data_IF_638722668171
#
_entry.id   IF_638722668171
#
_cell.length_a   1.000
_cell.length_b   1.000
_cell.length_c   1.000
_cell.angle_alpha   90.00
_cell.angle_beta   90.00
_cell.angle_gamma   90.00
#
_symmetry.space_group_name_H-M   'P 1'
#
loop_
_entity.id
_entity.type
_entity.pdbx_description
1 polymer ?
#
# COMPACT_ATOMS: atom_id res chain seq x y z
N UNK A 1 -17.85 -35.90 20.06
CA UNK A 1 -16.01 -35.76 20.25
C UNK A 1 -15.73 -34.07 20.25
N UNK A 2 -15.52 -33.65 21.06
CA UNK A 2 -14.85 -32.30 21.07
C UNK A 2 -13.60 -31.96 20.34
N UNK A 3 -14.13 -31.16 19.28
CA UNK A 3 -12.66 -31.37 18.48
C UNK A 3 -11.99 -30.14 19.51
N UNK A 4 -10.61 -30.27 19.92
CA UNK A 4 -9.76 -29.88 20.32
C UNK A 4 -9.00 -28.25 19.73
N UNK A 5 -9.75 -27.63 20.11
CA UNK A 5 -9.60 -26.03 19.49
C UNK A 5 -8.16 -25.15 19.96
N UNK A 6 -7.04 -26.30 19.31
CA UNK A 6 -5.69 -25.83 19.60
C UNK A 6 -5.34 -25.17 18.27
N UNK A 7 -4.94 -24.15 17.91
CA UNK A 7 -4.38 -24.06 16.85
C UNK A 7 -3.25 -25.38 16.27
N UNK A 8 -2.83 -25.63 15.16
CA UNK A 8 -1.55 -26.78 14.76
C UNK A 8 -0.18 -25.67 14.92
N UNK A 9 0.42 -26.28 15.24
CA UNK A 9 1.82 -25.90 16.10
C UNK A 9 2.23 -24.83 15.00
N UNK A 10 1.83 -24.70 13.29
CA UNK A 10 2.59 -23.83 12.43
C UNK A 10 1.83 -22.88 12.31
N UNK A 11 0.15 -22.48 12.94
CA UNK A 11 -0.49 -21.75 12.68
C UNK A 11 -0.53 -20.37 13.46
N UNK A 12 -0.37 -19.32 12.94
CA UNK A 12 -0.40 -18.16 13.51
C UNK A 12 -0.89 -17.90 14.95
N UNK A 13 -0.97 -17.25 16.10
CA UNK A 13 -1.44 -16.78 17.19
C UNK A 13 -1.94 -16.12 16.83
N UNK A 14 -3.22 -15.61 17.72
CA UNK A 14 -4.17 -14.54 17.88
C UNK A 14 -3.19 -13.05 17.84
N UNK A 15 -2.35 -13.06 18.43
CA UNK A 15 -1.24 -11.98 18.92
C UNK A 15 -0.54 -11.55 17.11
N UNK A 16 -0.03 -12.89 17.11
CA UNK A 16 0.94 -12.95 15.23
C UNK A 16 -0.14 -12.21 14.37
N UNK A 17 -1.39 -12.50 14.02
CA UNK A 17 -2.38 -11.97 13.32
C UNK A 17 -2.72 -10.75 13.61
N UNK A 18 -2.53 -10.56 14.41
CA UNK A 18 -2.88 -9.14 14.85
C UNK A 18 -1.92 -7.89 15.03
N UNK A 19 -0.64 -8.64 15.22
CA UNK A 19 0.68 -7.46 14.79
C UNK A 19 1.02 -7.60 13.65
N UNK A 20 0.48 -8.58 12.89
CA UNK A 20 1.20 -8.59 11.35
C UNK A 20 0.24 -7.24 10.64
N UNK A 21 -1.05 -7.53 10.59
CA UNK A 21 -1.76 -6.57 10.37
C UNK A 21 -2.12 -5.19 10.81
N UNK A 22 -1.88 -4.80 11.79
CA UNK A 22 -1.20 -3.51 12.39
C UNK A 22 0.07 -2.95 11.97
N UNK A 23 1.23 -3.70 11.64
CA UNK A 23 2.39 -3.39 10.98
C UNK A 23 2.65 -3.24 9.73
N UNK A 24 1.23 -3.51 8.93
CA UNK A 24 0.82 -3.32 7.48
C UNK A 24 -0.38 -1.76 7.72
N UNK A 25 -0.53 -1.12 8.32
CA UNK A 25 -1.73 -0.31 8.79
C UNK A 25 -3.18 -0.79 7.99
N UNK A 26 -3.52 -2.33 8.39
CA UNK A 26 -4.63 -3.02 7.81
C UNK A 26 -4.85 -2.28 6.24
N UNK A 27 -3.72 -2.72 5.95
CA UNK A 27 -3.31 -2.56 4.41
C UNK A 27 -2.90 -3.68 3.89
N UNK A 28 -3.51 -3.94 2.70
CA UNK A 28 -2.88 -5.48 1.78
C UNK A 28 -1.40 -4.63 1.36
N UNK A 29 -0.50 -5.99 1.68
CA UNK A 29 0.95 -5.28 1.25
C UNK A 29 1.35 -5.67 -0.16
N UNK A 30 0.20 -6.05 -0.61
CA UNK A 30 0.66 -6.21 -2.08
C UNK A 30 -0.12 -4.93 -3.23
N UNK A 31 -1.56 -5.15 -3.13
CA UNK A 31 -2.45 -4.57 -3.75
C UNK A 31 -2.61 -2.90 -3.00
N UNK A 32 -2.16 -2.80 -1.94
CA UNK A 32 -2.43 -1.26 -1.13
C UNK A 32 -3.99 -1.25 -1.26
N UNK A 33 -4.95 -2.17 -0.77
CA UNK A 33 -6.27 -2.14 -0.51
C UNK A 33 -6.70 -1.82 0.75
N UNK A 34 -7.29 -0.90 1.60
CA UNK A 34 -7.81 -0.94 2.62
C UNK A 34 -8.71 -2.49 3.08
N UNK A 35 -8.30 -3.39 4.22
CA UNK A 35 -8.48 -4.78 4.44
C UNK A 35 -9.41 -4.28 5.57
N UNK A 36 -9.69 -3.57 6.52
CA UNK A 36 -10.48 -3.24 7.46
C UNK A 36 -11.24 -2.05 7.28
N UNK A 37 -12.92 -1.96 7.82
CA UNK A 37 -13.65 -0.76 7.74
C UNK A 37 -14.64 -1.32 9.03
N UNK A 38 -15.55 -0.37 9.07
CA UNK A 38 -16.83 -0.47 10.05
C UNK A 38 -17.82 -1.17 9.40
N UNK A 39 -18.75 -1.86 10.72
CA UNK A 39 -19.90 -2.80 9.90
C UNK A 39 -20.80 -1.62 9.70
N UNK A 40 -21.84 -1.25 8.79
CA UNK A 40 -22.83 -0.52 8.46
C UNK A 40 -24.28 -0.87 9.55
N UNK A 41 -23.98 -1.35 10.36
CA UNK A 41 -25.62 -1.80 11.21
C UNK A 41 -25.07 -2.48 12.38
N UNK A 42 -23.91 -2.37 13.19
CA UNK A 42 -23.11 -2.71 14.35
C UNK A 42 -22.27 -1.73 15.06
N UNK A 43 -22.62 -0.76 15.80
CA UNK A 43 -20.82 0.06 15.81
C UNK A 43 -20.05 -0.43 16.86
N UNK A 44 -20.05 -1.40 17.44
CA UNK A 44 -19.15 -2.33 17.95
C UNK A 44 -18.50 -3.31 17.41
N UNK A 45 -18.99 -3.24 15.93
CA UNK A 45 -17.99 -4.49 15.18
C UNK A 45 -17.08 -3.58 13.76
N UNK A 46 -15.81 -4.52 13.62
CA UNK A 46 -15.75 -3.88 12.27
C UNK A 46 -15.27 -5.22 11.33
N UNK A 47 -15.99 -4.66 10.15
CA UNK A 47 -15.44 -6.07 8.79
C UNK A 47 -13.90 -5.98 8.68
N UNK A 48 -13.51 -7.50 8.18
CA UNK A 48 -12.30 -7.59 7.91
C UNK A 48 -12.24 -8.29 6.66
N UNK A 49 -11.42 -8.16 5.64
CA UNK A 49 -11.04 -8.72 4.49
C UNK A 49 -9.40 -9.28 4.68
N UNK A 50 -8.75 -9.30 5.53
CA UNK A 50 -7.74 -8.95 5.34
C UNK A 50 -7.42 -10.48 6.65
N UNK A 51 -5.88 -11.40 5.38
CA UNK A 51 -5.45 -12.05 6.09
C UNK A 51 -4.21 -12.17 6.27
N UNK A 52 -3.57 -12.77 7.81
CA UNK A 52 -2.19 -13.22 7.80
C UNK A 52 -1.62 -14.34 7.29
N UNK A 53 -1.26 -14.36 5.96
CA UNK A 53 -0.55 -15.15 5.00
C UNK A 53 1.03 -15.70 4.92
N UNK A 54 0.81 -17.28 5.11
CA UNK A 54 2.21 -17.71 5.16
C UNK A 54 3.24 -17.25 4.45
N UNK A 55 4.42 -16.98 4.41
CA UNK A 55 5.43 -17.20 3.03
C UNK A 55 6.08 -18.26 2.26
N UNK A 56 6.29 -18.80 3.78
CA UNK A 56 6.63 -20.42 3.73
C UNK A 56 5.61 -21.43 4.37
N UNK A 57 5.10 -22.02 3.42
CA UNK A 57 3.48 -22.50 3.95
C UNK A 57 3.55 -24.03 5.56
N UNK A 58 2.72 -23.50 5.70
CA UNK A 58 2.66 -24.43 7.33
C UNK A 58 2.17 -26.34 6.88
N UNK A 59 1.92 -26.10 5.93
CA UNK A 59 1.74 -27.97 5.54
C UNK A 59 2.68 -28.50 4.37
N UNK A 60 3.09 -29.73 4.41
CA UNK A 60 4.08 -29.76 3.49
C UNK A 60 3.90 -30.26 2.24
N UNK A 61 2.59 -30.22 1.72
CA UNK A 61 2.12 -30.12 0.90
C UNK A 61 1.70 -28.71 -0.11
N UNK A 62 2.14 -27.90 0.60
CA UNK A 62 1.59 -26.43 0.82
C UNK A 62 2.79 -25.68 -0.14
N UNK A 63 2.37 -24.44 -0.71
CA UNK A 63 3.46 -23.59 -1.92
C UNK A 63 4.66 -22.89 -0.89
N UNK A 64 5.51 -23.54 -1.73
CA UNK A 64 6.91 -22.66 -0.73
C UNK A 64 7.24 -23.48 0.48
N UNK A 65 6.44 -24.39 1.05
CA UNK A 65 7.37 -25.23 1.75
C UNK A 65 8.61 -25.63 2.35
N UNK A 66 8.94 -25.16 2.70
CA UNK A 66 10.43 -25.55 3.69
C UNK A 66 10.60 -26.73 4.64
N UNK A 67 10.84 -27.56 4.25
CA UNK A 67 11.37 -28.82 5.54
C UNK A 67 12.45 -28.53 6.24
N UNK A 68 13.39 -27.12 6.37
CA UNK A 68 14.22 -26.74 7.02
C UNK A 68 13.09 -25.74 8.52
N UNK A 69 12.11 -25.38 8.00
CA UNK A 69 11.71 -24.58 9.14
C UNK A 69 10.95 -25.55 9.97
N UNK A 70 11.27 -25.20 11.45
CA UNK A 70 10.31 -25.38 12.46
C UNK A 70 9.20 -25.15 12.73
N UNK A 71 8.46 -25.71 13.53
CA UNK A 71 6.78 -25.29 14.05
C UNK A 71 6.77 -23.52 14.19
N UNK A 72 7.69 -23.30 15.03
CA UNK A 72 8.29 -21.72 15.87
C UNK A 72 8.38 -21.14 14.68
N UNK A 73 9.39 -21.14 13.64
CA UNK A 73 9.98 -20.59 12.87
C UNK A 73 8.49 -20.44 11.83
N UNK A 74 7.94 -21.19 11.29
CA UNK A 74 6.62 -21.12 10.25
C UNK A 74 5.56 -20.51 11.23
N UNK A 75 5.19 -20.49 12.14
CA UNK A 75 4.39 -19.50 13.38
C UNK A 75 4.94 -17.81 13.42
N UNK A 76 6.52 -18.00 13.19
CA UNK A 76 7.02 -16.48 13.54
C UNK A 76 6.30 -15.33 12.37
N UNK A 77 6.72 -14.24 13.07
CA UNK A 77 5.91 -13.31 12.37
C UNK A 77 6.59 -12.56 11.26
N UNK A 78 7.87 -13.05 11.41
CA UNK A 78 8.70 -12.76 10.22
C UNK A 78 8.63 -13.77 8.89
N UNK A 79 7.77 -15.22 8.80
CA UNK A 79 7.28 -15.96 8.26
C UNK A 79 6.00 -15.33 7.30
N UNK A 80 5.34 -14.72 8.59
CA UNK A 80 3.66 -13.58 8.16
C UNK A 80 3.76 -12.24 7.54
N UNK A 81 3.03 -12.23 6.14
CA UNK A 81 2.27 -11.05 5.57
C UNK A 81 0.78 -10.88 5.59
N UNK A 82 0.60 -9.39 5.41
CA UNK A 82 -0.90 -9.12 5.29
C UNK A 82 -1.67 -9.04 4.19
N UNK A 83 -2.10 -9.66 3.81
CA UNK A 83 -2.79 -9.36 2.90
C UNK A 83 -4.33 -9.54 2.83
N UNK A 84 -4.85 -8.64 1.41
CA UNK A 84 -6.67 -8.80 1.39
C UNK A 84 -6.56 -10.69 1.13
N UNK A 85 -7.83 -11.01 1.09
CA UNK A 85 -8.44 -12.33 1.23
C UNK A 85 -8.48 -12.74 -0.40
N UNK A 86 -8.17 -12.01 -1.35
CA UNK A 86 -8.42 -12.34 -3.19
C UNK A 86 -6.60 -12.36 -3.10
N UNK A 87 -5.88 -11.54 -3.11
CA UNK A 87 -4.16 -11.65 -2.86
C UNK A 87 -3.99 -13.24 -2.15
N UNK A 88 -4.35 -13.27 -0.93
CA UNK A 88 -3.87 -14.75 0.00
C UNK A 88 -3.78 -15.68 -1.23
N UNK A 89 -5.01 -15.67 -1.50
CA UNK A 89 -5.37 -16.69 -2.93
C UNK A 89 -4.35 -16.85 -3.88
N UNK A 90 -4.64 -15.70 -4.70
CA UNK A 90 -3.21 -15.24 -5.36
C UNK A 90 -2.02 -16.07 -5.37
N UNK A 91 -1.40 -15.77 -4.38
CA UNK A 91 0.00 -15.97 -3.80
C UNK A 91 0.29 -17.45 -3.81
N UNK A 92 -0.58 -18.17 -4.09
CA UNK A 92 -0.49 -19.78 -3.73
C UNK A 92 -1.28 -20.28 -4.67
N UNK A 93 -1.55 -19.36 -6.20
CA UNK A 93 -1.95 -20.32 -7.35
C UNK A 93 -0.72 -20.98 -7.68
N UNK A 94 -1.02 -21.77 -8.82
CA UNK A 94 0.14 -22.31 -9.60
C UNK A 94 1.41 -22.80 -8.30
N UNK A 95 0.63 -23.67 -7.35
CA UNK A 95 1.95 -23.57 -6.51
C UNK A 95 2.57 -22.55 -5.41
N UNK A 96 2.37 -21.31 -5.94
CA UNK A 96 3.09 -20.35 -5.51
C UNK A 96 4.18 -20.44 -6.43
N UNK A 97 4.73 -20.81 -7.48
CA UNK A 97 5.77 -20.28 -7.87
C UNK A 97 5.98 -19.38 -8.47
N UNK A 98 4.83 -18.36 -8.75
CA UNK A 98 4.67 -17.15 -9.46
C UNK A 98 4.83 -15.89 -8.21
N UNK A 99 5.48 -16.09 -7.14
CA UNK A 99 5.70 -15.85 -5.72
C UNK A 99 6.31 -16.35 -4.76
N UNK A 100 7.95 -16.19 -5.20
CA UNK A 100 8.85 -17.10 -4.47
C UNK A 100 8.45 -16.10 -2.97
N UNK A 101 9.78 -17.13 -1.86
CA UNK A 101 9.89 -16.63 -0.77
C UNK A 101 10.47 -15.52 -0.46
N UNK A 102 11.74 -14.92 -1.28
CA UNK A 102 12.31 -13.83 -1.61
C UNK A 102 11.59 -12.69 -1.69
N UNK A 103 10.33 -12.90 -3.01
CA UNK A 103 9.61 -11.87 -3.62
C UNK A 103 8.52 -11.60 -2.95
N UNK A 104 8.24 -12.71 -1.68
CA UNK A 104 7.09 -12.06 -0.81
C UNK A 104 7.64 -11.12 0.60
N UNK A 105 8.81 -11.86 1.26
CA UNK A 105 9.58 -10.59 2.01
C UNK A 105 9.94 -9.67 1.29
N UNK A 106 10.38 -9.14 0.18
CA UNK A 106 10.60 -7.89 -0.13
C UNK A 106 9.09 -7.28 -0.25
N UNK A 107 8.20 -7.74 -0.44
CA UNK A 107 6.80 -7.09 -0.71
C UNK A 107 6.51 -6.89 0.78
N UNK A 108 6.61 -7.94 1.63
CA UNK A 108 6.40 -7.12 3.15
C UNK A 108 7.38 -6.33 4.01
N UNK A 109 8.55 -6.14 3.63
CA UNK A 109 9.69 -5.70 4.07
C UNK A 109 9.29 -3.68 3.40
N UNK A 110 8.86 -3.70 1.94
CA UNK A 110 9.19 -2.22 0.92
C UNK A 110 7.48 -1.78 2.00
N UNK A 111 6.40 -2.59 2.11
CA UNK A 111 5.26 -1.91 2.67
C UNK A 111 5.05 -1.60 3.83
N UNK A 112 5.48 -2.59 4.80
CA UNK A 112 5.92 -2.15 6.26
C UNK A 112 6.61 -0.83 6.47
N UNK A 113 7.77 -0.60 5.72
CA UNK A 113 8.99 0.54 5.80
C UNK A 113 7.85 1.57 5.09
N UNK A 114 6.79 1.26 4.47
CA UNK A 114 6.27 2.97 3.45
C UNK A 114 4.73 2.81 4.57
N UNK A 115 4.33 2.26 5.51
CA UNK A 115 3.57 2.27 6.15
C UNK A 115 3.94 3.21 7.81
N UNK A 116 5.57 2.43 7.82
CA UNK A 116 6.32 3.51 9.00
C UNK A 116 6.28 4.79 8.77
N UNK A 117 6.76 5.11 7.23
CA UNK A 117 6.69 6.29 7.05
C UNK A 117 5.33 7.58 6.51
N UNK A 118 4.10 6.85 6.97
CA UNK A 118 2.78 7.33 6.91
C UNK A 118 2.22 7.60 8.25
N UNK A 119 2.48 6.97 9.02
CA UNK A 119 2.45 7.06 10.50
C UNK A 119 2.30 8.20 10.73
N UNK A 120 0.91 9.13 11.14
CA UNK A 120 0.46 10.99 11.48
C UNK A 120 0.78 11.29 10.29
N UNK A 121 1.07 11.10 9.26
CA UNK A 121 0.96 11.58 7.91
C UNK A 121 -0.36 12.15 7.63
N UNK A 122 -0.53 13.59 7.22
CA UNK A 122 -1.69 13.75 6.77
C UNK A 122 -1.72 13.13 5.31
N UNK A 123 -3.18 12.91 4.44
CA UNK A 123 -2.48 12.71 2.88
C UNK A 123 -2.57 14.15 2.48
N UNK A 124 -1.43 14.48 1.92
CA UNK A 124 -0.78 15.70 0.84
C UNK A 124 -1.84 16.04 0.17
N UNK A 125 -2.51 16.91 0.34
CA UNK A 125 -3.30 17.47 -0.64
C UNK A 125 -2.92 17.69 -1.67
N UNK A 126 -3.04 16.32 -2.87
CA UNK A 126 -2.13 15.92 -3.67
C UNK A 126 -2.23 17.06 -4.87
N UNK A 127 -2.95 18.30 -4.53
CA UNK A 127 -3.08 18.97 -5.44
C UNK A 127 -3.52 20.46 -4.98
N UNK A 128 -1.80 21.30 -5.17
CA UNK A 128 -2.54 22.75 -4.70
C UNK A 128 -3.61 23.38 -5.95
N UNK A 129 -4.80 23.71 -5.43
CA UNK A 129 -5.71 24.70 -6.48
C UNK A 129 -5.00 25.81 -7.25
N UNK A 130 -5.12 26.05 -8.45
CA UNK A 130 -4.31 27.15 -9.13
C UNK A 130 -5.66 28.09 -9.72
N UNK A 131 -5.63 28.99 -9.74
CA UNK A 131 -7.03 29.65 -9.87
C UNK A 131 -7.03 31.38 -10.22
N UNK A 132 -7.91 32.03 -11.07
CA UNK A 132 -7.29 33.85 -11.21
C UNK A 132 -6.44 33.74 -12.36
N UNK A 133 -5.83 34.82 -12.42
CA UNK A 133 -5.04 35.19 -13.81
C UNK A 133 -3.70 35.65 -13.40
N UNK A 134 -2.55 34.51 -14.06
CA UNK A 134 -1.56 35.06 -14.38
C UNK A 134 -1.04 35.65 -15.31
N UNK A 135 -0.23 36.45 -15.29
CA UNK A 135 0.10 37.74 -16.03
C UNK A 135 1.43 37.43 -16.07
N UNK A 136 2.80 37.64 -16.78
CA UNK A 136 3.93 37.51 -17.71
C UNK A 136 4.14 38.19 -18.78
N UNK A 137 5.36 39.44 -18.37
CA UNK A 137 5.76 39.84 -19.64
C UNK A 137 7.24 40.77 -19.36
N UNK A 138 8.06 40.73 -20.52
CA UNK A 138 9.20 40.79 -20.29
C UNK A 138 10.21 40.69 -21.95
N UNK A 139 11.18 41.00 -21.56
CA UNK A 139 12.32 40.38 -22.73
C UNK A 139 13.35 39.44 -22.52
N UNK A 140 13.70 38.24 -23.08
CA UNK A 140 14.47 36.75 -22.84
C UNK A 140 13.24 35.99 -22.48
N UNK A 141 13.74 35.31 -21.83
CA UNK A 141 12.72 33.79 -21.06
C UNK A 141 11.80 34.05 -20.33
N UNK A 142 10.62 34.31 -20.36
CA UNK A 142 9.48 34.90 -19.95
C UNK A 142 8.37 33.49 -19.78
N UNK A 143 7.80 32.84 -18.81
CA UNK A 143 6.92 32.00 -18.41
C UNK A 143 5.37 32.97 -17.66
N UNK A 144 4.51 32.55 -17.98
CA UNK A 144 3.00 32.67 -17.34
C UNK A 144 2.77 32.43 -16.69
N UNK A 145 2.89 30.85 -15.91
CA UNK A 145 3.31 29.81 -14.48
C UNK A 145 3.86 28.93 -14.88
N UNK A 146 4.28 28.51 -13.92
CA UNK A 146 5.05 27.28 -13.52
C UNK A 146 5.02 26.36 -12.65
N UNK A 147 4.31 25.12 -13.00
CA UNK A 147 3.94 24.16 -12.34
C UNK A 147 4.97 23.11 -12.01
N UNK A 148 5.27 23.14 -10.50
CA UNK A 148 6.65 21.90 -10.45
C UNK A 148 5.98 20.91 -9.72
N UNK A 149 4.70 21.24 -9.34
CA UNK A 149 4.21 19.89 -8.11
C UNK A 149 2.44 19.58 -8.85
N UNK A 150 2.12 18.43 -8.02
CA UNK A 150 0.64 18.41 -8.49
C UNK A 150 -0.47 19.61 -8.62
N UNK A 151 -0.71 19.75 -9.10
CA UNK A 151 -1.80 20.91 -8.78
C UNK A 151 -3.39 20.49 -9.85
N UNK A 152 -3.98 21.48 -9.81
CA UNK A 152 -5.32 21.24 -9.99
C UNK A 152 -5.86 22.79 -10.36
N UNK A 153 -6.00 22.89 -12.07
CA UNK A 153 -6.35 24.30 -12.72
C UNK A 153 -7.91 24.43 -12.45
N UNK A 154 -8.45 25.13 -11.55
CA UNK A 154 -9.57 26.00 -11.48
C UNK A 154 -10.54 26.17 -12.90
N UNK A 155 -11.77 26.17 -12.73
CA UNK A 155 -12.72 27.01 -14.21
C UNK A 155 -12.01 28.64 -13.67
N UNK A 156 -12.03 29.11 -15.02
CA UNK A 156 -12.03 30.19 -14.76
C UNK A 156 -9.92 30.92 -15.01
N UNK A 157 -8.91 29.98 -14.65
CA UNK A 157 -8.11 30.18 -14.37
C UNK A 157 -7.71 30.74 -15.85
N UNK A 158 -6.87 31.97 -16.35
CA UNK A 158 -6.22 32.53 -17.26
C UNK A 158 -4.75 32.82 -17.35
N UNK A 159 -4.22 32.07 -18.16
CA UNK A 159 -2.68 32.47 -18.22
C UNK A 159 -2.06 33.46 -19.49
N UNK A 160 -1.83 34.55 -19.22
CA UNK A 160 -0.91 35.18 -20.07
C UNK A 160 0.57 35.23 -20.05
N UNK A 161 1.45 35.15 -20.72
CA UNK A 161 3.02 35.59 -21.17
C UNK A 161 2.75 36.19 -22.54
N UNK A 162 3.64 37.63 -21.98
CA UNK A 162 3.83 38.44 -23.54
C UNK A 162 5.28 39.06 -23.22
N UNK A 163 5.73 39.02 -24.86
CA UNK A 163 7.00 39.62 -24.68
C UNK A 163 7.74 39.49 -26.19
N UNK A 164 9.33 39.90 -26.04
CA UNK A 164 10.14 39.21 -26.86
C UNK A 164 11.01 38.58 -26.70
N UNK A 165 11.25 37.47 -27.31
CA UNK A 165 12.16 36.39 -26.75
C UNK A 165 11.68 34.84 -27.06
N UNK A 166 11.60 33.76 -25.99
CA UNK A 166 11.60 32.79 -25.39
C UNK A 166 10.12 32.86 -24.49
N UNK A 167 8.60 32.86 -25.16
CA UNK A 167 7.69 33.30 -24.29
C UNK A 167 7.06 32.06 -23.98
N UNK A 168 6.39 31.17 -22.75
CA UNK A 168 5.89 30.02 -22.47
C UNK A 168 4.74 30.53 -21.43
N UNK A 169 3.43 30.30 -22.21
CA UNK A 169 2.46 30.72 -21.56
C UNK A 169 2.52 29.78 -20.31
N UNK A 170 2.43 28.52 -20.15
CA UNK A 170 2.57 27.69 -18.74
C UNK A 170 3.49 26.69 -19.30
N UNK A 171 4.48 26.49 -18.11
CA UNK A 171 5.52 25.17 -18.65
C UNK A 171 4.79 24.25 -17.14
N UNK A 172 4.73 22.88 -17.18
CA UNK A 172 4.52 22.23 -17.01
C UNK A 172 5.70 20.51 -16.75
N UNK A 173 6.03 20.91 -15.87
CA UNK A 173 7.59 19.53 -15.29
C UNK A 173 8.71 20.71 -15.72
N UNK A 174 9.79 20.02 -15.02
CA UNK A 174 11.18 20.92 -15.40
C UNK A 174 11.85 19.44 -15.23
#
# INVERSE_FOLDING_TARGET
>A
MKSSNRPSEHEFSSHVKKEVAQRAGFVCSRCKARTVGASAVDTEHSLSVGVAAHIHAASQLGPRYNPLLRAEETADISNAIHLCASCSVLIDKNGGQDFSPENLRKIKTDHESEMFLEIGRQPENKFIDVAGTHEASGIGNVTGLEINQSVRILPGTVVRASGIGHIIGTKIGG
#
